data_IF_900064841230
#
_entry.id   IF_900064841230
#
_cell.length_a   1.000
_cell.length_b   1.000
_cell.length_c   1.000
_cell.angle_alpha   90.00
_cell.angle_beta   90.00
_cell.angle_gamma   90.00
#
_symmetry.space_group_name_H-M   'P 1'
#
loop_
_entity.id
_entity.type
_entity.pdbx_description
1 polymer ?
#
# COMPACT_ATOMS: atom_id res chain seq x y z
N UNK A 1 -12.13 -5.16 -71.10
CA UNK A 1 -12.79 -5.63 -70.79
C UNK A 1 -12.63 -6.29 -69.72
N UNK A 2 -13.24 -6.68 -68.68
CA UNK A 2 -12.60 -7.66 -67.18
C UNK A 2 -11.17 -7.64 -66.67
N UNK A 3 -10.70 -8.22 -65.97
CA UNK A 3 -11.28 -8.69 -64.71
C UNK A 3 -11.50 -7.29 -63.26
N UNK A 4 -12.86 -7.09 -63.02
CA UNK A 4 -13.20 -6.14 -61.85
C UNK A 4 -13.61 -7.57 -60.91
N UNK A 5 -12.77 -8.17 -60.38
CA UNK A 5 -12.66 -9.28 -59.64
C UNK A 5 -11.14 -10.19 -58.39
N UNK A 6 -9.94 -8.88 -58.72
CA UNK A 6 -9.31 -9.82 -57.60
C UNK A 6 -9.20 -9.11 -56.20
N UNK A 7 -9.52 -10.40 -55.61
CA UNK A 7 -10.00 -10.16 -54.63
C UNK A 7 -9.26 -8.83 -53.60
N UNK A 8 -9.69 -8.38 -52.92
CA UNK A 8 -8.66 -7.12 -51.91
C UNK A 8 -7.74 -7.85 -51.27
N UNK A 9 -7.51 -9.21 -50.94
CA UNK A 9 -6.85 -10.08 -50.19
C UNK A 9 -5.61 -10.44 -50.79
N UNK A 10 -6.00 -10.90 -52.06
CA UNK A 10 -4.96 -11.04 -53.43
C UNK A 10 -3.96 -9.68 -53.54
N UNK A 11 -4.42 -9.09 -53.74
CA UNK A 11 -3.72 -7.44 -54.12
C UNK A 11 -2.91 -7.02 -52.88
N UNK A 12 -3.34 -7.46 -51.69
CA UNK A 12 -2.46 -7.24 -50.63
C UNK A 12 -1.27 -7.88 -50.22
N UNK A 13 -1.77 -9.66 -50.57
CA UNK A 13 -0.51 -10.37 -50.75
C UNK A 13 0.50 -10.04 -51.50
N UNK A 14 0.18 -10.01 -53.35
CA UNK A 14 0.99 -9.58 -54.08
C UNK A 14 2.34 -8.14 -53.78
N UNK A 15 1.43 -7.20 -53.16
CA UNK A 15 1.95 -6.31 -52.97
C UNK A 15 2.77 -6.20 -51.76
N UNK A 16 2.91 -7.01 -50.23
CA UNK A 16 3.86 -7.19 -49.62
C UNK A 16 4.63 -8.22 -49.81
N UNK A 17 4.32 -9.18 -50.85
CA UNK A 17 5.50 -10.36 -51.55
C UNK A 17 6.38 -9.38 -52.47
N UNK A 18 6.09 -8.78 -52.99
CA UNK A 18 7.16 -7.75 -54.09
C UNK A 18 7.81 -6.83 -52.98
N UNK A 19 7.39 -6.22 -51.92
CA UNK A 19 8.19 -5.36 -50.88
C UNK A 19 8.87 -6.00 -50.16
N UNK A 20 8.50 -7.31 -49.80
CA UNK A 20 9.24 -7.98 -48.61
C UNK A 20 10.51 -8.69 -49.40
N UNK A 21 10.36 -9.23 -50.94
CA UNK A 21 11.48 -9.24 -51.71
C UNK A 21 12.17 -8.29 -51.93
N UNK A 22 11.88 -6.97 -52.02
CA UNK A 22 12.94 -6.18 -51.85
C UNK A 22 13.81 -5.59 -50.50
N UNK A 23 13.17 -6.18 -49.40
CA UNK A 23 14.12 -5.89 -47.96
C UNK A 23 14.41 -6.94 -47.47
N UNK A 24 14.03 -7.79 -48.22
CA UNK A 24 14.38 -9.30 -47.48
C UNK A 24 16.14 -9.63 -47.80
N UNK A 25 16.84 -10.03 -46.92
CA UNK A 25 18.32 -10.04 -46.12
C UNK A 25 18.70 -11.56 -47.40
N UNK A 26 19.83 -11.59 -47.61
CA UNK A 26 20.64 -12.81 -48.74
C UNK A 26 20.48 -14.45 -47.68
N UNK A 27 20.55 -14.00 -46.22
CA UNK A 27 20.98 -15.33 -45.77
C UNK A 27 19.58 -15.64 -45.51
N UNK A 28 19.42 -17.20 -44.99
CA UNK A 28 18.66 -18.15 -44.58
C UNK A 28 19.09 -18.94 -43.39
N UNK A 29 18.20 -19.04 -41.99
CA UNK A 29 18.34 -19.41 -41.38
C UNK A 29 17.33 -20.54 -40.89
N UNK A 30 17.44 -21.80 -41.09
CA UNK A 30 16.57 -23.04 -41.45
C UNK A 30 14.73 -22.87 -42.05
N UNK A 31 15.06 -21.69 -43.31
CA UNK A 31 13.74 -21.33 -43.77
C UNK A 31 12.98 -20.32 -43.36
N UNK A 32 13.80 -19.61 -42.30
CA UNK A 32 13.16 -18.15 -41.95
C UNK A 32 14.46 -17.23 -42.53
N UNK A 33 13.79 -15.99 -43.07
CA UNK A 33 14.10 -14.77 -44.03
C UNK A 33 14.03 -13.90 -42.63
N UNK A 34 15.21 -12.71 -42.97
CA UNK A 34 14.73 -11.88 -42.41
C UNK A 34 14.51 -10.44 -42.64
N UNK A 35 13.94 -9.41 -42.55
CA UNK A 35 13.47 -8.51 -43.43
C UNK A 35 14.48 -7.31 -42.83
N UNK A 36 14.94 -6.28 -43.84
CA UNK A 36 15.70 -5.21 -43.35
C UNK A 36 14.66 -4.02 -43.28
N UNK A 37 14.10 -4.04 -42.49
CA UNK A 37 12.81 -2.85 -42.40
C UNK A 37 12.94 -1.82 -41.35
N UNK A 38 13.32 -0.94 -41.41
CA UNK A 38 13.15 0.48 -40.57
C UNK A 38 12.72 0.10 -39.30
N UNK A 39 13.13 0.50 -37.80
CA UNK A 39 12.13 0.40 -36.77
C UNK A 39 10.99 1.02 -37.19
N UNK A 40 9.78 0.79 -36.61
CA UNK A 40 8.69 1.95 -36.78
C UNK A 40 8.93 3.43 -35.87
N UNK A 41 8.63 3.97 -36.73
CA UNK A 41 8.74 5.76 -36.25
C UNK A 41 8.12 5.89 -34.94
N UNK A 42 7.10 5.52 -34.61
CA UNK A 42 6.42 5.56 -32.74
C UNK A 42 7.10 5.01 -31.88
N UNK A 43 8.42 3.69 -32.00
CA UNK A 43 9.25 3.03 -31.06
C UNK A 43 10.12 4.24 -31.38
N UNK A 44 11.33 4.41 -32.08
CA UNK A 44 12.06 5.40 -32.13
C UNK A 44 12.12 6.63 -31.45
N UNK A 45 10.45 7.47 -31.28
CA UNK A 45 10.05 8.26 -30.63
C UNK A 45 9.96 8.10 -29.07
N UNK A 46 9.32 7.12 -28.62
CA UNK A 46 9.14 6.11 -27.46
C UNK A 46 10.90 6.33 -26.84
N UNK A 47 11.54 5.39 -27.56
CA UNK A 47 12.97 5.60 -27.41
C UNK A 47 13.66 6.74 -27.00
N UNK A 48 13.57 7.41 -27.82
CA UNK A 48 14.17 9.12 -27.35
C UNK A 48 13.73 9.40 -26.12
N UNK A 49 12.47 9.59 -26.38
CA UNK A 49 11.19 10.36 -24.91
C UNK A 49 11.79 9.21 -23.62
N UNK A 50 12.13 8.13 -23.32
CA UNK A 50 12.38 7.45 -22.35
C UNK A 50 13.85 7.72 -21.85
N UNK A 51 14.97 8.07 -23.06
CA UNK A 51 16.41 8.69 -22.79
C UNK A 51 15.93 10.19 -22.09
N UNK A 52 15.55 10.53 -22.99
CA UNK A 52 15.24 12.28 -22.62
C UNK A 52 14.72 11.85 -20.83
N UNK A 53 13.78 11.31 -20.49
CA UNK A 53 13.21 11.61 -19.93
C UNK A 53 14.11 11.20 -18.42
N UNK A 54 15.14 9.83 -18.43
CA UNK A 54 16.52 9.25 -17.77
C UNK A 54 16.34 10.38 -16.93
N UNK A 55 17.25 11.40 -18.11
CA UNK A 55 18.60 12.60 -18.14
C UNK A 55 17.86 13.53 -16.85
N UNK A 56 16.44 13.93 -17.70
CA UNK A 56 15.95 14.92 -16.91
C UNK A 56 15.50 14.65 -15.14
N UNK A 57 15.57 13.30 -15.19
CA UNK A 57 14.90 12.74 -14.12
C UNK A 57 16.15 12.92 -13.19
N UNK A 58 17.25 12.39 -13.23
CA UNK A 58 18.65 12.25 -12.51
C UNK A 58 19.39 13.59 -12.45
N UNK A 59 18.71 15.01 -13.45
CA UNK A 59 19.26 16.23 -13.00
C UNK A 59 18.21 16.87 -12.01
N UNK A 60 16.87 16.24 -11.98
CA UNK A 60 15.98 17.08 -11.02
C UNK A 60 16.47 16.46 -9.92
N UNK A 61 16.79 15.05 -9.72
CA UNK A 61 16.96 14.29 -7.89
C UNK A 61 18.53 15.14 -7.55
N UNK A 62 19.50 14.75 -8.76
CA UNK A 62 20.67 14.77 -8.05
C UNK A 62 21.15 16.15 -8.23
N UNK A 63 21.32 16.99 -9.78
CA UNK A 63 21.58 17.92 -9.79
C UNK A 63 21.38 19.36 -9.13
N UNK A 64 20.38 19.56 -9.29
CA UNK A 64 19.50 20.44 -8.27
C UNK A 64 18.57 20.63 -7.06
N UNK A 65 18.61 19.60 -6.99
CA UNK A 65 18.01 18.99 -5.72
C UNK A 65 16.95 19.65 -5.48
N UNK A 66 16.01 19.73 -6.38
CA UNK A 66 14.94 20.18 -6.62
C UNK A 66 13.48 19.05 -6.22
N UNK A 67 13.86 17.75 -5.96
CA UNK A 67 13.02 16.97 -5.74
C UNK A 67 13.50 16.59 -4.48
N UNK A 68 12.84 15.83 -3.23
CA UNK A 68 12.76 15.17 -2.04
C UNK A 68 13.22 13.70 -2.65
N UNK A 69 14.58 13.58 -1.76
CA UNK A 69 14.91 11.73 -2.05
C UNK A 69 14.10 11.26 -0.92
N UNK A 70 14.34 9.47 -0.79
CA UNK A 70 13.73 8.90 0.01
C UNK A 70 13.82 9.34 1.63
N UNK A 71 14.69 9.73 1.87
CA UNK A 71 15.04 9.79 3.49
C UNK A 71 14.04 11.25 3.82
N UNK A 72 14.46 12.42 2.59
CA UNK A 72 13.29 14.04 3.25
C UNK A 72 12.00 13.38 2.96
N UNK A 73 11.68 12.48 1.75
CA UNK A 73 10.11 12.24 1.48
C UNK A 73 9.99 11.19 2.84
N UNK A 74 10.37 10.39 3.50
CA UNK A 74 10.30 10.00 4.91
C UNK A 74 10.25 10.99 5.53
N UNK A 75 10.87 11.74 5.84
CA UNK A 75 10.85 12.84 7.25
C UNK A 75 9.67 13.89 7.35
N UNK A 76 9.38 13.92 5.62
CA UNK A 76 7.85 14.86 5.50
C UNK A 76 6.63 14.00 5.89
N UNK A 77 6.80 12.83 5.73
CA UNK A 77 5.59 12.17 6.06
C UNK A 77 5.44 11.28 7.42
N UNK A 78 6.92 11.49 7.87
CA UNK A 78 6.39 11.45 9.60
C UNK A 78 5.83 12.69 9.86
N UNK A 79 6.81 13.78 9.82
CA UNK A 79 6.07 15.60 10.19
C UNK A 79 4.72 15.31 9.79
N UNK A 80 4.18 15.23 8.54
CA UNK A 80 2.75 15.39 8.46
C UNK A 80 1.57 13.97 9.39
N UNK A 81 2.12 12.66 9.74
CA UNK A 81 1.69 12.12 10.15
C UNK A 81 1.80 12.33 11.56
N UNK A 82 2.85 13.17 12.22
CA UNK A 82 2.94 13.68 13.32
C UNK A 82 1.91 14.34 13.58
N UNK A 83 1.63 15.32 12.74
CA UNK A 83 0.62 16.51 12.70
C UNK A 83 -0.66 15.89 12.57
N UNK A 84 -1.03 15.10 11.33
CA UNK A 84 -2.50 14.62 11.91
C UNK A 84 -2.63 13.82 12.44
N UNK A 85 -1.85 12.69 12.97
CA UNK A 85 -1.65 11.84 13.97
C UNK A 85 -1.21 12.76 15.80
N UNK A 86 -1.35 14.15 15.71
CA UNK A 86 -1.20 14.96 16.90
C UNK A 86 -2.11 14.60 17.98
N UNK A 87 -1.32 13.18 18.80
CA UNK A 87 -1.74 12.68 19.94
C UNK A 87 -1.60 13.58 20.85
N UNK A 88 -2.51 14.78 21.18
CA UNK A 88 -2.49 15.30 22.51
C UNK A 88 -2.44 13.82 23.04
N UNK A 89 -1.05 14.10 23.88
CA UNK A 89 -1.12 12.85 24.85
C UNK A 89 -2.10 12.78 26.05
N UNK A 90 -3.34 12.10 25.77
CA UNK A 90 -4.06 12.00 26.81
C UNK A 90 -3.48 11.92 28.17
N UNK A 91 -4.32 13.11 29.31
CA UNK A 91 -3.36 12.56 30.47
C UNK A 91 -4.73 10.96 31.28
N UNK A 92 -3.67 10.15 31.55
CA UNK A 92 -4.25 9.02 31.56
C UNK A 92 -5.31 9.32 33.07
N UNK A 93 -5.13 10.05 33.73
CA UNK A 93 -5.97 10.64 35.21
C UNK A 93 -6.98 11.13 35.06
N UNK A 94 -7.13 11.66 33.93
CA UNK A 94 -8.36 12.05 33.07
C UNK A 94 -9.52 12.06 32.22
N UNK A 95 -9.16 10.51 31.84
CA UNK A 95 -9.71 9.97 30.40
C UNK A 95 -10.76 9.24 31.19
N UNK A 96 -12.35 9.36 30.65
CA UNK A 96 -13.28 8.62 30.95
C UNK A 96 -13.87 7.81 29.96
N UNK A 97 -14.45 6.56 30.44
CA UNK A 97 -15.21 5.64 29.36
C UNK A 97 -16.27 6.14 28.48
N UNK A 98 -15.70 6.18 26.99
CA UNK A 98 -16.28 6.24 25.89
C UNK A 98 -17.25 5.48 26.04
N UNK A 99 -18.54 5.80 25.53
CA UNK A 99 -20.42 4.94 25.82
C UNK A 99 -20.88 5.41 24.50
N UNK A 100 -20.45 6.42 23.78
CA UNK A 100 -21.68 6.56 22.36
C UNK A 100 -20.65 5.56 21.12
N UNK A 101 -22.13 5.07 20.87
CA UNK A 101 -21.94 4.02 19.94
C UNK A 101 -20.63 3.73 18.85
N UNK A 102 -20.62 4.77 18.15
CA UNK A 102 -19.66 5.12 17.15
C UNK A 102 -18.03 5.15 17.47
N UNK A 103 -17.59 5.27 18.78
CA UNK A 103 -16.61 4.94 19.40
C UNK A 103 -16.32 3.75 19.98
N UNK A 104 -17.48 2.85 20.22
CA UNK A 104 -17.57 1.44 20.55
C UNK A 104 -17.51 0.79 19.56
N UNK A 105 -18.06 1.12 18.32
CA UNK A 105 -17.60 0.17 16.98
C UNK A 105 -16.41 0.80 16.57
N UNK A 106 -15.89 2.00 16.44
CA UNK A 106 -14.30 2.02 15.97
C UNK A 106 -13.51 1.12 16.84
N UNK A 107 -14.25 0.89 18.48
CA UNK A 107 -13.04 -0.06 19.53
C UNK A 107 -13.22 -1.53 19.08
N UNK A 108 -14.56 -1.82 18.76
CA UNK A 108 -14.70 -2.91 18.17
C UNK A 108 -13.65 -3.66 17.14
N UNK A 109 -13.97 -2.75 15.85
CA UNK A 109 -12.86 -2.49 14.51
C UNK A 109 -11.46 -2.88 15.22
N UNK A 110 -10.83 -2.27 15.79
CA UNK A 110 -9.56 -2.38 16.38
C UNK A 110 -9.10 -3.72 17.17
N UNK A 111 -10.13 -3.30 17.96
CA UNK A 111 -10.31 -5.29 18.45
C UNK A 111 -9.67 -6.11 17.45
N UNK A 112 -10.91 -6.24 16.47
CA UNK A 112 -10.35 -7.75 15.64
C UNK A 112 -9.62 -7.77 15.25
N UNK A 113 -8.91 -6.08 14.95
CA UNK A 113 -7.83 -6.76 13.85
C UNK A 113 -6.21 -6.37 14.50
N UNK A 114 -6.28 -6.18 16.07
CA UNK A 114 -5.47 -6.24 16.83
C UNK A 114 -5.47 -7.27 17.71
N UNK A 115 -6.47 -6.98 18.58
CA UNK A 115 -6.17 -7.79 19.91
C UNK A 115 -7.01 -9.45 20.04
N UNK A 116 -8.04 -9.73 19.02
CA UNK A 116 -8.38 -10.92 19.07
C UNK A 116 -7.62 -12.24 18.77
N UNK A 117 -6.82 -11.77 18.19
CA UNK A 117 -5.29 -12.87 17.87
C UNK A 117 -5.10 -14.03 19.32
N UNK A 118 -4.81 -12.87 20.31
CA UNK A 118 -4.21 -13.41 21.75
C UNK A 118 -5.70 -13.68 22.64
N UNK A 119 -6.41 -12.63 22.99
CA UNK A 119 -7.55 -12.36 23.47
C UNK A 119 -8.65 -13.27 22.56
N UNK A 120 -9.03 -13.66 21.67
CA UNK A 120 -10.34 -14.84 21.45
C UNK A 120 -11.05 -13.56 20.29
N UNK A 121 -11.90 -14.14 19.89
CA UNK A 121 -12.62 -13.08 19.11
C UNK A 121 -13.50 -12.60 19.78
N UNK A 122 -14.15 -13.16 21.20
CA UNK A 122 -15.21 -12.67 22.49
C UNK A 122 -14.49 -12.37 23.38
N UNK A 123 -13.19 -12.13 23.37
CA UNK A 123 -12.55 -11.64 24.73
C UNK A 123 -12.55 -13.10 25.55
N UNK A 124 -12.65 -13.92 25.39
CA UNK A 124 -12.40 -15.09 26.41
C UNK A 124 -11.38 -15.94 26.37
N UNK A 125 -10.19 -15.11 26.11
CA UNK A 125 -8.91 -15.52 26.24
C UNK A 125 -8.09 -16.57 24.93
N UNK A 126 -7.04 -16.85 25.41
CA UNK A 126 -6.03 -17.74 24.82
C UNK A 126 -4.70 -18.42 24.78
N UNK A 127 -3.95 -17.04 24.11
CA UNK A 127 -2.26 -16.82 24.16
C UNK A 127 -2.71 -15.80 25.47
N UNK A 128 -3.56 -14.60 25.62
CA UNK A 128 -3.56 -13.70 26.39
C UNK A 128 -4.94 -14.53 27.38
N UNK A 129 -4.86 -13.07 28.54
CA UNK A 129 -6.06 -13.50 29.85
C UNK A 129 -7.56 -13.15 29.11
N UNK A 130 -8.77 -14.03 29.43
CA UNK A 130 -9.33 -13.84 29.70
C UNK A 130 -9.97 -12.41 29.93
N UNK A 131 -10.52 -11.60 29.14
CA UNK A 131 -11.30 -9.84 28.98
C UNK A 131 -12.37 -9.89 29.71
N UNK A 132 -13.25 -11.06 29.58
CA UNK A 132 -14.89 -11.17 30.17
C UNK A 132 -15.19 -11.48 31.39
N UNK A 133 -13.93 -11.96 32.59
CA UNK A 133 -13.53 -12.24 33.72
C UNK A 133 -13.92 -11.14 35.14
N UNK A 134 -14.04 -11.16 35.69
CA UNK A 134 -13.88 -10.32 36.95
C UNK A 134 -12.47 -10.24 37.37
N UNK A 135 -11.19 -11.25 37.15
CA UNK A 135 -10.15 -11.27 37.22
C UNK A 135 -9.35 -10.13 36.67
N UNK A 136 -9.13 -9.06 37.13
CA UNK A 136 -8.11 -8.01 36.22
C UNK A 136 -6.85 -8.08 36.66
N UNK A 137 -5.80 -8.60 36.28
CA UNK A 137 -4.43 -8.73 36.49
C UNK A 137 -3.61 -7.49 36.76
N UNK A 138 -3.93 -6.39 35.61
CA UNK A 138 -3.42 -5.23 36.06
C UNK A 138 -4.33 -3.83 36.45
N UNK A 139 -5.65 -4.07 36.90
CA UNK A 139 -6.81 -3.87 37.41
C UNK A 139 -7.90 -3.60 36.17
N UNK A 140 -9.01 -3.11 36.58
CA UNK A 140 -10.23 -3.32 35.92
C UNK A 140 -10.46 -1.47 35.65
N UNK A 141 -9.82 -0.57 35.39
CA UNK A 141 -10.03 0.69 35.65
C UNK A 141 -9.69 1.37 34.26
N UNK A 142 -10.47 2.19 33.75
CA UNK A 142 -10.17 2.89 32.61
C UNK A 142 -8.82 3.40 31.99
N UNK A 143 -8.21 3.62 32.88
CA UNK A 143 -6.52 4.08 32.96
C UNK A 143 -6.12 3.12 32.86
N UNK A 144 -6.43 1.74 33.55
CA UNK A 144 -5.24 0.51 33.74
C UNK A 144 -5.15 -0.15 32.48
N UNK A 145 -6.89 -0.36 31.77
CA UNK A 145 -6.67 -1.20 30.61
C UNK A 145 -5.68 -0.01 29.49
N UNK A 146 -6.27 1.13 29.30
CA UNK A 146 -5.71 2.00 28.44
C UNK A 146 -4.28 1.96 28.81
N UNK A 147 -3.63 2.17 29.99
CA UNK A 147 -2.23 2.12 29.86
C UNK A 147 -1.40 0.77 30.20
N UNK A 148 -1.74 -0.27 30.00
CA UNK A 148 -1.61 -1.79 29.75
C UNK A 148 -1.46 -1.87 28.21
N UNK A 149 -2.63 -1.29 27.59
CA UNK A 149 -2.58 -1.32 25.99
C UNK A 149 -1.55 -0.42 25.56
N UNK A 150 -1.61 0.73 26.33
CA UNK A 150 -0.76 1.63 25.40
C UNK A 150 1.47 1.22 26.11
N UNK A 151 1.52 0.83 26.69
CA UNK A 151 2.45 0.59 27.03
C UNK A 151 3.09 -0.86 26.88
N UNK A 152 2.12 -1.90 27.13
CA UNK A 152 2.35 -3.10 27.07
C UNK A 152 2.73 -3.38 28.37
N UNK A 153 3.20 -5.03 28.48
CA UNK A 153 3.71 -5.67 29.84
C UNK A 153 4.62 -6.05 29.34
N UNK A 154 5.29 -6.39 31.07
CA UNK A 154 6.88 -7.60 30.57
C UNK A 154 5.94 -9.16 30.13
N UNK A 155 4.90 -9.44 30.75
CA UNK A 155 4.31 -10.64 30.24
C UNK A 155 4.09 -11.09 28.73
N UNK A 156 4.60 -10.29 27.55
CA UNK A 156 4.13 -11.05 26.36
C UNK A 156 3.02 -9.84 25.89
N UNK A 157 2.82 -8.85 26.48
CA UNK A 157 1.72 -7.99 25.51
C UNK A 157 3.06 -6.52 24.89
N UNK A 158 2.26 -6.37 23.95
CA UNK A 158 3.26 -5.56 23.11
C UNK A 158 2.79 -4.77 23.01
N UNK A 159 3.47 -3.53 23.39
CA UNK A 159 2.83 -1.99 23.18
C UNK A 159 2.20 -1.57 21.70
N UNK A 160 0.85 -0.77 22.05
CA UNK A 160 0.03 -0.24 21.09
C UNK A 160 0.16 0.98 20.77
N UNK A 161 1.15 2.00 21.07
CA UNK A 161 1.39 3.21 21.52
C UNK A 161 0.71 4.04 19.64
N UNK A 162 1.20 3.18 18.74
CA UNK A 162 1.10 3.35 17.17
C UNK A 162 0.05 3.53 16.99
N UNK A 163 -1.01 2.96 17.66
CA UNK A 163 -2.41 3.13 17.04
C UNK A 163 -3.20 4.84 17.58
N UNK A 164 -2.47 5.29 18.75
CA UNK A 164 -3.12 6.79 19.12
C UNK A 164 -3.68 6.51 20.21
N UNK A 165 -3.60 7.21 21.21
CA UNK A 165 -4.37 7.45 22.54
C UNK A 165 -5.55 7.75 22.17
N UNK A 166 -6.33 8.33 21.56
CA UNK A 166 -7.92 8.51 20.79
C UNK A 166 -8.39 6.93 20.62
N UNK A 167 -7.77 6.15 19.51
CA UNK A 167 -8.00 4.63 19.34
C UNK A 167 -7.60 3.94 20.63
N UNK A 168 -6.99 4.17 20.92
CA UNK A 168 -6.31 3.16 22.50
C UNK A 168 -7.32 3.64 23.69
N UNK A 169 -8.54 4.75 23.35
CA UNK A 169 -9.26 4.85 24.82
C UNK A 169 -10.48 4.20 23.89
N UNK A 170 -10.65 4.23 22.63
CA UNK A 170 -11.84 3.95 22.26
C UNK A 170 -11.90 1.92 22.23
N UNK A 171 -10.64 1.73 22.34
CA UNK A 171 -11.08 0.03 22.37
C UNK A 171 -10.77 -0.26 23.75
N UNK A 172 -10.09 0.37 24.26
CA UNK A 172 -10.33 0.47 26.05
C UNK A 172 -11.83 0.21 25.92
N UNK A 173 -12.36 1.47 26.00
CA UNK A 173 -13.79 1.67 26.55
C UNK A 173 -14.72 0.73 25.52
N UNK A 174 -14.53 0.03 24.62
CA UNK A 174 -15.11 -0.94 24.34
C UNK A 174 -14.70 -2.26 25.16
N UNK A 175 -13.79 -2.98 25.30
CA UNK A 175 -13.31 -4.01 26.47
C UNK A 175 -14.06 -4.00 27.12
N UNK A 176 -14.09 -2.82 28.07
CA UNK A 176 -15.20 -2.67 29.22
C UNK A 176 -16.30 -2.55 29.24
N UNK A 177 -17.03 -2.42 28.44
CA UNK A 177 -18.39 -1.85 28.05
C UNK A 177 -19.26 -2.80 27.33
N UNK A 178 -18.29 -3.58 26.08
CA UNK A 178 -19.17 -4.21 24.85
C UNK A 178 -18.98 -5.50 24.58
N UNK A 179 -17.43 -5.80 25.27
CA UNK A 179 -16.72 -7.46 24.79
C UNK A 179 -17.58 -7.83 26.05
#
# INVERSE_FOLDING_TARGET
>A
MENKNTDPKEVYTEYNEKFDKKLMIDHDYDGIKELDNPPPPWLMWLFYFTVIWSVWYLAWFHWFDMGRLQEADYAHELEEAAEKYKVTAMDEETINILTAEEDLNRGSEIYKKSCVACHGDAGQGGIGPNLKDADWIYGSEIKDVFGVIKNGTDKGMTSFKSLGDEDILKVSSYVLKKL
#
